data_IF_525282669870
#
_entry.id   IF_525282669870
#
_cell.length_a   1.000
_cell.length_b   1.000
_cell.length_c   1.000
_cell.angle_alpha   90.00
_cell.angle_beta   90.00
_cell.angle_gamma   90.00
#
_symmetry.space_group_name_H-M   'P 1'
#
loop_
_entity.id
_entity.type
_entity.pdbx_description
1 polymer ?
#
# COMPACT_ATOMS: atom_id res chain seq x y z
N UNK A 1 11.92 10.30 19.79
CA UNK A 1 12.90 9.22 19.93
C UNK A 1 12.36 7.71 19.38
N UNK A 2 11.41 7.77 19.64
CA UNK A 2 10.35 6.27 19.28
C UNK A 2 10.88 6.15 17.88
N UNK A 3 10.64 6.82 16.76
CA UNK A 3 10.56 6.57 15.79
C UNK A 3 12.55 6.62 15.06
N UNK A 4 13.03 7.10 15.84
CA UNK A 4 14.52 6.63 15.49
C UNK A 4 14.97 5.30 16.05
N UNK A 5 14.56 4.50 16.68
CA UNK A 5 14.73 3.55 17.08
C UNK A 5 13.78 2.71 16.55
N UNK A 6 12.67 2.50 15.61
CA UNK A 6 11.54 2.13 14.57
C UNK A 6 12.54 1.81 13.81
N UNK A 7 13.51 3.23 12.89
CA UNK A 7 14.04 2.76 11.66
C UNK A 7 15.69 2.19 11.86
N UNK A 8 16.28 2.29 13.14
CA UNK A 8 17.14 1.40 13.17
C UNK A 8 17.03 -0.17 13.33
N UNK A 9 16.04 -0.59 13.49
CA UNK A 9 15.49 -1.72 13.86
C UNK A 9 15.80 -2.83 12.07
N UNK A 10 15.78 -3.76 11.96
CA UNK A 10 16.26 -4.54 10.18
C UNK A 10 15.11 -5.48 10.42
N UNK A 11 14.34 -6.48 11.69
CA UNK A 11 12.75 -6.61 11.45
C UNK A 11 11.97 -6.51 11.82
N UNK A 12 11.90 -5.28 10.94
CA UNK A 12 10.45 -4.79 10.70
C UNK A 12 10.10 -5.40 9.21
N UNK A 13 8.34 -4.98 9.37
CA UNK A 13 8.16 -5.55 8.08
C UNK A 13 8.56 -4.87 7.04
N UNK A 14 8.79 -5.37 5.74
CA UNK A 14 9.08 -4.77 4.28
C UNK A 14 7.79 -4.69 3.47
N UNK A 15 7.62 -3.63 2.52
CA UNK A 15 7.08 -4.11 1.08
C UNK A 15 7.81 -5.31 0.24
N UNK A 16 8.94 -5.92 0.34
CA UNK A 16 9.41 -6.89 -0.29
C UNK A 16 8.28 -8.30 0.15
N UNK A 17 8.34 -8.32 1.30
CA UNK A 17 7.65 -9.46 1.56
C UNK A 17 6.10 -9.68 0.98
N UNK A 18 5.23 -8.44 0.88
CA UNK A 18 4.16 -8.05 0.55
C UNK A 18 4.23 -7.55 -0.87
N UNK A 19 5.16 -7.76 -1.90
CA UNK A 19 5.01 -7.42 -3.29
C UNK A 19 4.65 -8.36 -4.25
N UNK A 20 4.56 -9.70 -3.84
CA UNK A 20 3.55 -10.90 -4.55
C UNK A 20 2.17 -10.93 -4.09
N UNK A 21 1.65 -10.12 -3.31
CA UNK A 21 0.54 -10.03 -3.03
C UNK A 21 -0.27 -9.17 -3.46
N UNK A 22 0.83 -7.42 -3.59
CA UNK A 22 0.46 -6.44 -4.58
C UNK A 22 0.52 -6.84 -5.96
N UNK A 23 1.42 -7.78 -6.35
CA UNK A 23 2.01 -7.62 -7.60
C UNK A 23 0.71 -8.11 -8.08
N UNK A 24 0.39 -9.36 -7.73
CA UNK A 24 -0.87 -10.29 -8.38
C UNK A 24 -2.38 -8.99 -8.39
N UNK A 25 -2.57 -9.09 -7.75
CA UNK A 25 -3.81 -7.98 -7.96
C UNK A 25 -3.51 -6.82 -8.33
N UNK A 26 -2.33 -5.57 -8.54
CA UNK A 26 -2.12 -5.05 -9.22
C UNK A 26 -2.72 -5.92 -10.98
N UNK A 27 -1.64 -6.36 -11.24
CA UNK A 27 -1.88 -7.29 -12.72
C UNK A 27 -3.67 -7.33 -12.95
N UNK A 28 -4.49 -7.99 -12.02
CA UNK A 28 -5.53 -8.08 -12.52
C UNK A 28 -6.59 -6.41 -12.55
N UNK A 29 -5.76 -5.14 -12.13
CA UNK A 29 -6.47 -3.86 -11.77
C UNK A 29 -5.88 -2.99 -12.42
N UNK A 30 -4.33 -3.42 -13.47
CA UNK A 30 -3.42 -2.71 -14.35
C UNK A 30 -4.42 -1.99 -15.41
N UNK A 31 -5.22 -2.38 -16.26
CA UNK A 31 -6.50 -2.02 -17.23
C UNK A 31 -7.26 -0.91 -16.63
N UNK A 32 -7.49 -1.20 -15.60
CA UNK A 32 -8.45 -0.08 -15.05
C UNK A 32 -8.04 1.35 -14.59
N UNK A 33 -6.24 0.84 -13.79
CA UNK A 33 -5.57 2.32 -13.85
C UNK A 33 -4.90 3.23 -14.94
N UNK A 34 -4.69 2.04 -15.57
CA UNK A 34 -4.44 2.86 -17.23
C UNK A 34 -4.85 3.41 -18.14
N UNK A 35 -6.72 3.13 -17.08
CA UNK A 35 -7.59 3.55 -18.88
C UNK A 35 -7.98 5.42 -18.77
N UNK A 36 -7.77 5.43 -20.08
CA UNK A 36 -7.98 6.48 -20.97
C UNK A 36 -6.41 7.33 -20.69
N UNK A 37 -5.82 7.08 -20.62
CA UNK A 37 -4.13 7.24 -20.66
C UNK A 37 -3.39 6.61 -21.83
N UNK A 38 -2.99 7.31 -22.63
CA UNK A 38 -2.11 7.35 -23.45
C UNK A 38 -0.70 5.95 -23.12
N UNK A 39 0.06 4.88 -23.77
CA UNK A 39 0.94 4.41 -23.10
C UNK A 39 2.63 4.98 -22.58
N UNK A 40 2.62 6.55 -23.68
CA UNK A 40 3.09 7.25 -23.14
C UNK A 40 3.39 8.63 -22.41
N UNK A 41 1.52 8.37 -21.55
CA UNK A 41 1.90 9.10 -20.72
C UNK A 41 1.69 8.50 -19.14
N UNK A 42 2.60 9.22 -18.37
CA UNK A 42 2.75 8.42 -17.01
C UNK A 42 2.17 8.36 -15.94
N UNK A 43 1.89 7.07 -15.58
CA UNK A 43 1.11 7.16 -14.36
C UNK A 43 1.58 7.37 -13.31
N UNK A 44 1.81 8.43 -12.07
CA UNK A 44 1.89 9.00 -11.20
C UNK A 44 1.85 7.59 -9.75
N UNK A 45 2.69 7.49 -9.55
CA UNK A 45 2.47 6.19 -8.57
C UNK A 45 3.50 6.70 -6.97
N UNK A 46 2.80 6.19 -5.90
CA UNK A 46 2.83 6.54 -4.74
C UNK A 46 3.08 5.23 -3.92
N UNK A 47 4.44 5.58 -3.08
CA UNK A 47 5.01 4.65 -1.81
C UNK A 47 4.49 5.53 -0.56
N UNK A 48 3.63 5.37 0.11
CA UNK A 48 3.16 6.28 1.87
C UNK A 48 3.85 5.09 2.62
N UNK A 49 4.90 5.79 3.16
CA UNK A 49 5.90 5.65 4.27
C UNK A 49 7.13 4.53 4.01
N UNK A 50 8.41 4.66 3.88
CA UNK A 50 9.09 4.04 4.17
C UNK A 50 9.89 3.75 4.89
N UNK A 51 10.53 2.21 4.58
CA UNK A 51 11.97 1.94 5.91
C UNK A 51 13.14 1.86 5.50
N UNK A 52 14.16 2.40 5.56
CA UNK A 52 15.24 2.95 5.13
C UNK A 52 16.20 1.74 5.42
N UNK A 53 16.12 0.73 5.84
CA UNK A 53 17.01 -0.14 5.97
C UNK A 53 16.50 -1.73 5.17
N UNK A 54 14.91 -1.53 5.47
CA UNK A 54 14.35 -3.14 4.38
C UNK A 54 13.48 -2.90 3.49
N UNK A 55 13.08 -1.40 3.42
CA UNK A 55 12.14 -1.22 2.28
C UNK A 55 13.16 -0.13 0.88
N UNK A 56 13.78 -0.88 0.60
CA UNK A 56 14.30 -0.44 -0.78
C UNK A 56 13.23 0.56 -1.84
N UNK A 57 13.34 1.90 -2.50
CA UNK A 57 12.80 2.15 -3.26
C UNK A 57 12.40 1.30 -4.85
N UNK A 58 13.71 0.57 -4.61
CA UNK A 58 13.72 0.00 -6.60
C UNK A 58 12.97 -1.08 -6.34
N UNK A 59 12.42 -2.06 -5.07
CA UNK A 59 11.36 -2.98 -5.05
C UNK A 59 10.09 -2.06 -5.36
N UNK A 60 9.17 -0.88 -4.97
CA UNK A 60 8.51 -0.54 -5.05
C UNK A 60 7.96 -0.08 -6.69
N UNK A 61 9.02 0.73 -7.39
CA UNK A 61 9.18 0.66 -8.75
C UNK A 61 9.76 -0.72 -9.69
N UNK A 62 9.73 -1.75 -9.54
CA UNK A 62 9.73 -2.55 -10.08
C UNK A 62 8.08 -3.32 -10.03
N UNK A 63 7.75 -3.16 -8.92
CA UNK A 63 6.66 -4.01 -8.49
C UNK A 63 5.84 -3.39 -9.59
N UNK A 64 5.71 -1.97 -9.52
CA UNK A 64 4.53 -0.84 -10.47
C UNK A 64 4.72 -1.02 -11.41
N UNK A 65 6.35 -1.39 -12.63
CA UNK A 65 6.53 -1.09 -13.60
C UNK A 65 6.30 -3.19 -14.21
N UNK A 66 6.69 -3.56 -13.63
CA UNK A 66 6.17 -5.19 -13.64
C UNK A 66 4.64 -5.41 -13.84
N UNK A 67 4.07 -4.78 -12.74
CA UNK A 67 2.55 -5.17 -12.67
C UNK A 67 1.40 -4.09 -13.60
N UNK A 68 2.11 -2.88 -14.14
CA UNK A 68 1.13 -2.26 -14.92
C UNK A 68 1.16 -1.57 -15.93
N UNK A 69 2.47 -2.49 -16.71
CA UNK A 69 2.66 -2.32 -18.02
C UNK A 69 2.35 -1.04 -18.96
N UNK A 70 3.09 -0.08 -17.96
CA UNK A 70 2.52 1.44 -18.70
C UNK A 70 3.92 2.19 -18.07
N UNK A 71 4.17 3.69 -18.85
CA UNK A 71 5.11 4.36 -17.54
C UNK A 71 4.79 4.81 -16.48
N UNK A 72 5.15 4.80 -15.61
CA UNK A 72 5.55 5.05 -14.31
C UNK A 72 6.44 6.48 -14.03
N UNK A 73 5.70 7.13 -12.64
CA UNK A 73 6.57 8.26 -12.33
C UNK A 73 6.30 7.98 -10.66
N UNK A 74 7.65 7.37 -10.55
CA UNK A 74 7.57 6.65 -8.87
C UNK A 74 8.29 8.17 -7.63
N UNK A 75 6.98 8.30 -7.20
CA UNK A 75 7.10 8.99 -5.64
C UNK A 75 7.14 8.21 -4.16
N UNK A 76 8.11 8.64 -3.59
CA UNK A 76 8.47 7.77 -1.98
C UNK A 76 8.02 9.27 -1.18
N UNK A 77 7.12 9.01 -0.33
CA UNK A 77 6.22 9.89 0.67
C UNK A 77 6.67 9.33 2.09
N UNK A 78 7.22 10.37 2.93
CA UNK A 78 7.43 9.99 4.62
C UNK A 78 7.47 10.73 5.39
N UNK A 79 6.55 10.75 5.99
CA UNK A 79 6.61 12.28 7.62
C UNK A 79 7.54 12.43 8.12
N UNK A 80 8.76 11.44 8.10
CA UNK A 80 9.84 11.33 8.81
C UNK A 80 11.18 11.59 7.75
N UNK A 81 11.15 12.87 7.70
CA UNK A 81 12.69 13.03 6.94
C UNK A 81 13.58 11.68 6.90
N UNK A 82 13.63 11.51 8.22
CA UNK A 82 15.09 10.13 8.84
C UNK A 82 14.85 9.35 7.42
N UNK A 83 13.52 8.72 6.94
CA UNK A 83 13.27 7.62 6.78
C UNK A 83 13.74 8.09 4.84
N UNK A 84 13.80 9.22 4.67
CA UNK A 84 14.04 9.27 3.28
C UNK A 84 15.62 9.85 3.34
N UNK A 85 16.34 10.19 4.13
CA UNK A 85 18.01 10.49 4.36
C UNK A 85 18.83 8.81 3.69
N UNK A 86 19.32 9.20 2.88
CA UNK A 86 20.55 8.21 2.36
C UNK A 86 19.60 7.12 0.96
N UNK A 87 18.40 7.90 0.98
CA UNK A 87 17.92 7.14 -0.77
C UNK A 87 18.41 7.91 -1.79
N UNK A 88 18.77 7.21 -2.67
CA UNK A 88 19.50 7.37 -4.12
C UNK A 88 18.41 8.21 -4.76
N UNK A 89 18.18 9.55 -5.39
CA UNK A 89 17.27 10.16 -6.04
C UNK A 89 17.06 10.01 -7.65
N UNK A 90 17.93 8.43 -7.95
CA UNK A 90 17.72 8.15 -9.58
C UNK A 90 16.94 7.71 -9.54
N UNK A 91 15.63 8.45 -10.91
CA UNK A 91 14.61 7.63 -11.04
C UNK A 91 13.16 7.74 -10.22
N UNK A 92 13.47 8.94 -9.17
CA UNK A 92 12.17 8.83 -8.39
C UNK A 92 12.33 10.27 -7.61
N UNK A 93 10.83 10.77 -7.31
CA UNK A 93 11.17 11.86 -6.36
C UNK A 93 10.79 11.43 -4.86
N UNK A 94 11.49 11.79 -3.84
CA UNK A 94 11.70 11.89 -2.63
C UNK A 94 10.93 12.66 -2.05
N UNK A 95 9.73 12.61 -1.35
CA UNK A 95 9.30 13.73 -0.39
C UNK A 95 8.80 13.76 1.13
N UNK A 96 9.19 14.82 1.91
CA UNK A 96 8.28 14.73 3.36
C UNK A 96 7.01 15.25 3.15
N UNK A 97 5.97 13.78 3.52
CA UNK A 97 4.47 14.41 3.22
C UNK A 97 3.99 13.69 4.65
N UNK A 98 2.67 14.65 5.07
CA UNK A 98 2.16 13.48 6.12
C UNK A 98 0.71 13.15 4.91
N UNK A 99 0.75 11.67 5.25
CA UNK A 99 -0.61 11.26 4.08
C UNK A 99 -1.87 11.53 4.30
N UNK A 100 -2.14 12.00 5.66
CA UNK A 100 -3.50 12.73 5.88
C UNK A 100 -3.56 14.25 5.25
N UNK A 101 -2.60 14.70 4.73
CA UNK A 101 -2.50 16.33 4.30
C UNK A 101 -1.35 16.37 3.63
N UNK A 102 -1.77 15.41 2.50
CA UNK A 102 -0.72 15.82 1.00
C UNK A 102 -0.56 17.16 0.74
N UNK A 103 0.56 17.61 0.06
CA UNK A 103 0.47 18.92 -0.54
C UNK A 103 0.17 18.45 -1.81
N UNK A 104 -0.61 19.26 -2.75
CA UNK A 104 -1.54 19.28 -4.52
C UNK A 104 0.13 18.30 -5.38
N UNK A 105 -0.53 17.43 -5.50
CA UNK A 105 0.24 16.72 -6.28
C UNK A 105 -0.07 17.07 -8.10
N UNK A 106 0.11 17.23 -8.59
CA UNK A 106 -0.34 17.38 -10.56
C UNK A 106 1.01 17.20 -11.03
N UNK A 107 0.64 15.69 -12.02
CA UNK A 107 -0.72 15.40 -12.07
C UNK A 107 -1.27 14.20 -10.91
N UNK A 108 -2.43 14.23 -10.91
CA UNK A 108 -2.98 13.20 -9.57
C UNK A 108 -2.51 11.96 -9.97
N UNK A 109 -2.17 11.25 -8.29
CA UNK A 109 -1.91 9.77 -8.26
C UNK A 109 -2.81 9.07 -8.68
N UNK A 110 -2.21 8.00 -9.55
CA UNK A 110 -2.87 6.72 -9.59
C UNK A 110 -2.72 5.42 -9.54
N UNK A 111 -2.25 5.76 -8.49
CA UNK A 111 -1.61 4.55 -7.20
C UNK A 111 -1.47 5.36 -6.25
N UNK A 112 -1.82 4.80 -4.75
CA UNK A 112 -1.18 4.91 -3.64
C UNK A 112 -0.78 3.54 -2.81
N UNK A 113 0.33 3.16 -2.62
CA UNK A 113 0.28 1.94 -1.90
C UNK A 113 1.29 2.48 -0.43
N UNK A 114 0.37 2.36 0.58
CA UNK A 114 0.58 2.54 1.82
C UNK A 114 1.04 0.72 2.99
N UNK A 115 1.94 0.46 2.80
CA UNK A 115 2.10 -0.79 3.46
C UNK A 115 2.13 -1.13 4.73
N UNK A 116 1.19 -1.15 6.00
CA UNK A 116 1.43 -0.73 7.08
C UNK A 116 1.39 0.41 7.32
N UNK A 117 1.47 1.19 6.49
CA UNK A 117 1.68 2.41 6.97
C UNK A 117 0.58 3.19 7.76
N UNK A 118 -0.43 2.95 7.28
CA UNK A 118 -1.83 3.38 8.11
C UNK A 118 -2.06 2.94 9.22
N UNK A 119 -1.43 1.61 9.97
CA UNK A 119 -1.58 1.13 11.37
C UNK A 119 -0.47 1.96 11.86
N UNK A 120 0.06 3.52 11.79
CA UNK A 120 0.62 4.39 12.11
C UNK A 120 -0.10 5.33 12.27
N UNK A 121 -1.27 5.70 11.69
CA UNK A 121 -2.00 6.22 11.69
C UNK A 121 -2.71 6.23 12.89
N UNK A 122 -3.29 7.36 13.95
CA UNK A 122 -5.07 7.13 14.60
C UNK A 122 -6.28 7.38 13.83
N UNK A 123 -6.96 7.48 14.01
CA UNK A 123 -8.93 7.33 13.44
C UNK A 123 -8.97 8.72 13.38
N UNK A 124 -8.37 9.90 13.63
CA UNK A 124 -8.41 10.96 13.33
C UNK A 124 -8.04 11.23 11.73
N UNK A 125 -6.47 10.80 12.35
CA UNK A 125 -5.82 10.85 10.82
C UNK A 125 -5.86 10.14 9.58
N UNK A 126 -6.64 9.16 9.80
CA UNK A 126 -7.09 8.31 8.96
C UNK A 126 -8.35 8.68 8.69
N UNK A 127 -9.22 9.41 9.25
CA UNK A 127 -10.64 9.94 8.80
C UNK A 127 -10.17 11.80 8.29
N UNK A 128 -9.20 12.11 8.25
CA UNK A 128 -8.52 13.70 7.63
C UNK A 128 -8.19 12.90 6.17
N UNK A 129 -7.15 11.87 6.29
CA UNK A 129 -7.01 11.38 5.04
C UNK A 129 -8.17 11.14 4.00
N UNK A 130 -9.02 10.21 4.44
CA UNK A 130 -10.32 10.22 3.81
C UNK A 130 -11.03 11.36 2.90
N UNK A 131 -10.78 12.65 3.57
CA UNK A 131 -11.62 13.88 3.40
C UNK A 131 -10.25 14.65 2.43
N UNK A 132 -9.02 14.52 2.48
CA UNK A 132 -8.18 15.24 1.41
C UNK A 132 -8.05 14.29 0.40
N UNK A 133 -7.44 13.13 0.13
CA UNK A 133 -7.18 11.99 -0.33
C UNK A 133 -8.04 11.86 -1.96
N UNK A 134 -9.15 11.85 -1.76
CA UNK A 134 -9.64 11.95 -2.89
C UNK A 134 -9.83 12.76 -4.18
N UNK A 135 -9.10 13.89 -3.06
CA UNK A 135 -8.53 15.31 -4.34
C UNK A 135 -7.34 15.02 -5.11
N UNK A 136 -6.33 13.99 -4.47
CA UNK A 136 -5.43 13.92 -4.69
C UNK A 136 -5.11 12.48 -5.94
N UNK A 137 -6.32 11.98 -5.49
CA UNK A 137 -6.16 10.71 -6.89
C UNK A 137 -6.85 11.08 -8.20
N UNK A 138 -6.72 10.12 -8.77
CA UNK A 138 -6.96 9.86 -10.60
C UNK A 138 -8.35 9.53 -10.40
N UNK A 139 -9.25 9.84 -11.56
CA UNK A 139 -10.75 8.99 -11.47
C UNK A 139 -10.24 7.51 -11.62
N UNK A 140 -9.62 6.94 -11.60
CA UNK A 140 -9.69 5.51 -11.70
C UNK A 140 -8.16 5.51 -10.44
N UNK A 141 -7.69 6.05 -9.86
CA UNK A 141 -6.94 5.79 -8.96
C UNK A 141 -6.91 5.15 -7.70
N UNK A 142 -6.18 4.31 -7.40
CA UNK A 142 -6.39 3.02 -6.27
C UNK A 142 -5.87 3.81 -5.10
N UNK A 143 -6.24 3.71 -4.38
CA UNK A 143 -5.71 3.32 -2.50
C UNK A 143 -5.38 1.75 -2.20
N UNK A 144 -4.05 1.25 -2.12
CA UNK A 144 -3.66 0.14 -1.70
C UNK A 144 -3.43 -0.20 -0.29
N UNK A 145 -4.05 -0.75 0.77
CA UNK A 145 -3.52 -0.92 2.13
C UNK A 145 -3.02 -2.29 2.93
N UNK A 146 -2.17 -2.47 2.95
CA UNK A 146 -1.62 -3.90 3.90
C UNK A 146 -2.05 -2.94 5.63
N UNK A 147 -2.94 -4.13 6.34
CA UNK A 147 -2.99 -3.54 7.53
C UNK A 147 -2.78 -4.92 8.02
N UNK A 148 -2.70 -4.76 9.85
CA UNK A 148 -2.65 -5.80 10.88
C UNK A 148 -3.97 -6.25 11.07
N UNK A 149 -4.56 -6.96 11.25
CA UNK A 149 -5.53 -7.36 12.06
C UNK A 149 -5.34 -7.93 13.39
N UNK A 150 -6.36 -7.04 14.16
CA UNK A 150 -6.35 -7.46 15.65
C UNK A 150 -6.87 -8.92 16.24
N UNK A 151 -6.05 -9.64 16.22
CA UNK A 151 -6.60 -11.18 16.57
C UNK A 151 -6.68 -11.26 18.10
N UNK A 152 -6.08 -10.39 18.91
CA UNK A 152 -7.06 -9.75 20.20
C UNK A 152 -7.47 -8.84 20.56
N UNK A 153 -8.39 -8.05 20.54
CA UNK A 153 -8.12 -6.64 20.98
C UNK A 153 -7.56 -6.34 22.48
N UNK A 154 -6.49 -5.30 22.29
CA UNK A 154 -5.45 -4.95 23.46
C UNK A 154 -4.29 -5.57 23.55
N UNK A 155 -3.94 -7.11 23.51
CA UNK A 155 -2.76 -7.65 23.62
C UNK A 155 -1.89 -7.19 22.02
N UNK A 156 -2.95 -6.66 20.98
CA UNK A 156 -2.10 -6.56 19.53
C UNK A 156 -1.23 -4.84 19.67
N UNK A 157 -1.99 -4.20 20.49
CA UNK A 157 -1.13 -2.44 21.23
C UNK A 157 0.13 -3.15 21.69
N UNK A 158 0.06 -3.93 22.39
CA UNK A 158 0.91 -4.26 23.47
C UNK A 158 2.20 -4.93 22.67
N UNK A 159 1.73 -5.78 21.88
CA UNK A 159 2.78 -6.86 21.36
C UNK A 159 3.55 -5.62 20.12
N UNK A 160 2.55 -5.00 19.84
CA UNK A 160 3.47 -4.03 18.73
C UNK A 160 4.45 -2.93 19.07
N UNK A 161 3.62 -2.03 20.16
CA UNK A 161 4.01 -1.28 20.80
C UNK A 161 5.90 -1.83 21.69
N UNK A 162 5.67 -2.98 21.44
CA UNK A 162 6.78 -3.57 22.17
C UNK A 162 8.07 -3.94 20.85
N UNK A 163 7.28 -4.82 20.10
CA UNK A 163 8.42 -4.85 18.73
C UNK A 163 8.25 -3.99 17.85
N UNK A 164 7.91 -2.58 18.15
CA UNK A 164 8.17 -1.23 17.01
C UNK A 164 8.44 -0.36 17.87
N UNK A 165 8.12 0.09 19.49
CA UNK A 165 8.28 1.08 19.63
C UNK A 165 7.65 2.35 19.55
N UNK A 166 7.11 2.31 18.46
CA UNK A 166 6.10 3.37 17.86
C UNK A 166 4.59 2.46 18.40
N UNK A 167 3.66 4.03 18.64
CA UNK A 167 1.94 3.21 18.92
C UNK A 167 1.39 2.72 17.82
N UNK A 168 0.59 2.19 17.39
CA UNK A 168 0.39 1.30 15.61
C UNK A 168 -1.46 1.05 16.53
N UNK A 169 -1.88 1.25 15.50
CA UNK A 169 -4.00 1.07 15.61
C UNK A 169 -3.96 -0.29 15.09
N UNK A 170 -4.20 -1.04 14.87
CA UNK A 170 -4.53 -2.31 14.04
C UNK A 170 -6.08 -2.27 13.76
N UNK A 171 -6.64 -2.40 12.51
CA UNK A 171 -7.97 -2.50 12.56
C UNK A 171 -8.93 -3.72 11.80
N UNK A 172 -10.12 -3.84 12.39
CA UNK A 172 -10.40 -4.51 11.49
C UNK A 172 -11.27 -4.08 9.90
N UNK A 173 -11.52 -5.01 9.20
CA UNK A 173 -12.17 -4.48 7.30
C UNK A 173 -12.89 -3.74 8.00
N UNK A 174 -13.54 -3.73 8.48
CA UNK A 174 -15.38 -3.02 8.76
C UNK A 174 -14.88 -1.67 9.09
N UNK A 175 -13.56 -1.67 10.18
CA UNK A 175 -13.81 -0.37 11.05
C UNK A 175 -12.92 0.41 9.92
N UNK A 176 -11.57 -0.51 9.34
CA UNK A 176 -11.06 0.50 8.20
C UNK A 176 -12.14 1.29 6.63
N UNK A 177 -13.08 0.45 6.56
CA UNK A 177 -13.83 0.84 5.61
C UNK A 177 -15.17 1.95 6.00
N UNK A 178 -15.43 2.20 7.77
CA UNK A 178 -16.08 3.13 8.25
C UNK A 178 -15.07 4.25 8.08
N UNK A 179 -13.86 4.16 8.49
CA UNK A 179 -12.87 5.52 8.45
C UNK A 179 -13.27 6.00 7.22
N UNK A 180 -12.81 4.98 5.84
CA UNK A 180 -12.39 5.51 4.48
C UNK A 180 -13.88 5.57 3.68
N UNK A 181 -15.13 6.16 4.15
CA UNK A 181 -16.61 6.18 3.60
C UNK A 181 -16.16 6.69 2.41
N UNK A 182 -15.50 8.07 2.10
CA UNK A 182 -15.63 8.54 1.13
C UNK A 182 -14.45 7.53 -0.62
N UNK A 183 -14.56 6.50 0.02
CA UNK A 183 -13.99 5.40 -0.92
C UNK A 183 -14.84 4.18 -0.86
N UNK A 184 -14.90 3.33 -1.64
CA UNK A 184 -15.23 2.35 -1.50
C UNK A 184 -14.31 1.38 -1.76
N UNK A 185 -14.56 0.30 -1.19
CA UNK A 185 -13.60 -1.25 -0.78
C UNK A 185 -13.99 -2.05 -2.17
N UNK A 186 -12.94 -2.47 -3.06
CA UNK A 186 -13.50 -3.21 -4.21
C UNK A 186 -12.78 -4.47 -3.88
N UNK A 187 -11.59 -4.70 -3.68
CA UNK A 187 -10.99 -5.91 -3.47
C UNK A 187 -10.27 -5.71 -1.66
N UNK A 188 -10.48 -7.47 -1.49
CA UNK A 188 -10.11 -7.61 0.35
C UNK A 188 -9.39 -9.02 0.15
N UNK A 189 -8.14 -8.97 0.16
CA UNK A 189 -7.37 -10.26 0.38
C UNK A 189 -6.85 -10.35 2.30
N UNK A 190 -7.19 -12.07 2.63
CA UNK A 190 -5.90 -12.10 3.68
C UNK A 190 -4.76 -13.00 2.87
N UNK A 191 -3.47 -12.03 3.64
CA UNK A 191 -2.57 -12.53 3.21
C UNK A 191 -1.99 -13.99 4.08
N UNK A 192 -0.48 -14.76 4.17
CA UNK A 192 -0.79 -15.48 4.87
C UNK A 192 0.04 -15.59 6.48
N UNK A 193 0.30 -14.12 6.35
CA UNK A 193 0.74 -13.64 8.02
C UNK A 193 -0.59 -13.43 8.32
N UNK A 194 -1.78 -13.49 7.83
CA UNK A 194 -2.99 -12.81 8.54
C UNK A 194 -3.37 -11.61 8.16
N UNK A 195 -2.65 -10.66 8.35
CA UNK A 195 -2.67 -9.23 7.63
C UNK A 195 -4.25 -9.06 6.13
N UNK A 196 -4.59 -7.75 6.46
CA UNK A 196 -5.56 -7.54 5.24
C UNK A 196 -5.08 -6.93 3.99
N UNK A 197 -4.57 -7.33 3.10
CA UNK A 197 -4.63 -6.67 1.86
C UNK A 197 -5.92 -5.88 1.17
N UNK A 198 -5.98 -4.67 1.26
CA UNK A 198 -7.26 -3.77 0.92
C UNK A 198 -6.89 -3.03 0.08
N UNK A 199 -7.95 -2.78 -1.13
CA UNK A 199 -7.96 -1.75 -2.52
C UNK A 199 -9.32 -0.71 -2.40
N UNK A 200 -8.76 0.44 -2.12
CA UNK A 200 -10.15 1.26 -2.24
C UNK A 200 -9.89 1.91 -3.66
N UNK A 201 -11.06 2.40 -3.83
CA UNK A 201 -10.83 2.89 -5.36
C UNK A 201 -12.43 4.55 -4.82
N UNK A 202 -12.26 5.18 -5.62
CA UNK A 202 -12.84 6.45 -5.33
C UNK A 202 -15.07 5.89 -5.61
N UNK A 203 -15.41 6.48 -4.48
CA UNK A 203 -16.69 6.09 -4.20
C UNK A 203 -17.50 5.95 -6.05
N UNK A 204 -16.94 6.72 -6.58
CA UNK A 204 -17.85 7.29 -8.01
C UNK A 204 -16.83 6.16 -9.41
N UNK A 205 -15.90 5.58 -8.43
CA UNK A 205 -15.51 4.68 -9.20
C UNK A 205 -16.28 3.53 -10.40
N UNK A 206 -16.29 2.91 -11.75
CA UNK A 206 -16.97 2.14 -11.96
C UNK A 206 -16.89 0.61 -11.72
N UNK A 207 -15.57 0.57 -10.87
CA UNK A 207 -15.36 -0.71 -9.89
C UNK A 207 -16.35 -1.18 -9.22
N UNK A 208 -16.82 -1.87 -9.13
CA UNK A 208 -18.17 -2.98 -7.89
C UNK A 208 -17.53 -2.71 -6.51
N UNK A 209 -18.33 -2.94 -5.20
CA UNK A 209 -17.81 -2.68 -3.84
C UNK A 209 -17.61 -4.04 -3.98
N UNK A 210 -16.22 -4.11 -3.22
CA UNK A 210 -16.33 -6.18 -3.25
C UNK A 210 -17.39 -6.65 -1.70
N UNK A 211 -17.92 -7.83 -2.13
CA UNK A 211 -18.87 -8.34 -1.24
C UNK A 211 -18.12 -9.43 -1.12
N UNK A 212 -18.39 -10.05 0.16
CA UNK A 212 -18.16 -11.13 0.83
C UNK A 212 -17.06 -11.33 1.96
N UNK A 213 -16.38 -12.31 2.07
CA UNK A 213 -15.06 -12.54 2.72
C UNK A 213 -13.70 -12.47 1.90
N UNK A 214 -13.05 -12.04 2.70
CA UNK A 214 -11.61 -11.56 2.30
C UNK A 214 -11.10 -13.07 1.69
N UNK A 215 -10.48 -12.95 -0.09
CA UNK A 215 -10.05 -13.41 -0.66
C UNK A 215 -8.55 -14.24 0.31
N UNK A 216 -8.85 -15.51 0.03
CA UNK A 216 -7.10 -15.83 0.80
C UNK A 216 -6.27 -15.91 -0.30
N UNK A 217 -4.81 -15.50 -0.11
CA UNK A 217 -4.04 -15.42 -0.86
C UNK A 217 -2.61 -16.33 -0.14
N UNK A 218 -3.21 -17.49 0.32
CA UNK A 218 -2.19 -18.71 0.99
C UNK A 218 -2.30 -19.45 -0.56
N UNK A 219 -0.93 -19.71 -1.64
CA UNK A 219 -1.01 -20.64 -2.40
C UNK A 219 -1.55 -22.08 -2.32
N UNK A 220 -1.69 -22.44 -1.34
CA UNK A 220 -2.53 -23.46 -0.47
C UNK A 220 -4.08 -23.99 -1.08
N UNK A 221 -4.60 -22.49 -0.44
CA UNK A 221 -6.07 -21.84 -0.18
C UNK A 221 -6.71 -21.23 -1.90
N UNK A 222 -5.79 -21.16 -2.80
CA UNK A 222 -6.20 -20.04 -3.65
C UNK A 222 -5.55 -20.54 -4.53
N UNK A 223 -5.58 -21.43 -5.70
CA UNK A 223 -5.15 -22.14 -6.53
C UNK A 223 -5.01 -21.02 -7.85
N UNK A 224 -5.76 -19.73 -7.91
CA UNK A 224 -5.48 -18.82 -8.79
C UNK A 224 -4.10 -18.23 -8.39
N UNK A 225 -3.88 -17.98 -7.37
CA UNK A 225 -2.69 -17.24 -6.63
C UNK A 225 -1.46 -18.08 -6.96
N UNK A 226 -1.33 -19.55 -6.17
CA UNK A 226 -0.54 -20.59 -6.05
C UNK A 226 -0.16 -20.81 -7.30
N UNK A 227 -0.96 -20.89 -8.36
CA UNK A 227 -0.59 -20.83 -9.76
C UNK A 227 0.41 -20.30 -10.62
N UNK A 228 -0.07 -18.42 -10.14
CA UNK A 228 0.28 -17.57 -10.70
C UNK A 228 1.75 -17.23 -10.44
N UNK A 229 1.91 -17.39 -9.00
CA UNK A 229 2.70 -17.56 -8.31
C UNK A 229 3.88 -18.92 -8.54
N UNK A 230 3.36 -19.53 -9.17
CA UNK A 230 4.56 -20.58 -10.00
C UNK A 230 5.17 -20.14 -11.20
N UNK A 231 4.48 -19.73 -11.94
CA UNK A 231 5.00 -18.87 -13.09
C UNK A 231 5.36 -17.89 -13.11
N UNK A 232 5.67 -17.05 -12.11
CA UNK A 232 6.30 -16.00 -11.91
C UNK A 232 8.13 -16.54 -11.49
N UNK A 233 7.91 -17.51 -10.50
CA UNK A 233 9.17 -18.07 -10.33
C UNK A 233 9.90 -18.93 -11.44
N UNK A 234 8.89 -19.76 -12.26
CA UNK A 234 9.34 -20.33 -13.82
C UNK A 234 10.39 -18.72 -14.43
N UNK A 235 9.81 -18.00 -14.77
CA UNK A 235 9.81 -16.69 -15.45
C UNK A 235 11.35 -16.35 -15.04
N UNK A 236 11.56 -16.32 -13.87
CA UNK A 236 12.82 -15.96 -13.00
C UNK A 236 14.05 -16.83 -12.69
N UNK A 237 13.61 -18.26 -13.33
CA UNK A 237 14.97 -18.84 -13.01
C UNK A 237 15.56 -19.21 -13.92
N UNK A 238 16.99 -18.83 -14.23
CA UNK A 238 17.96 -18.55 -14.79
C UNK A 238 18.76 -19.38 -15.97
#
# INVERSE_FOLDING_TARGET
MEWNRYYSEENIRSLKEQSPYYAYILEQLAEYVSKGKAPDEPLFVALGGIHPKVTRPEHFITLCEDSLDHLIFPIILDQNEQALQGLSQDGYVAMQANLEDLPEITPPLSLLICDYTTDFMTDSQLSHMNQTLPGHLDPNGLLMLTVDTPTIPGLSRLRNKISFNVNVHPRSEKKLTTLLSNFKLVYVAQTENDNLLTVFASIDSPLEAHKGAPFSLSPEENGGFGKWLSQQKEKSAP
#
